data_IF_537753238679
#
_entry.id   IF_537753238679
#
_cell.length_a   1.000
_cell.length_b   1.000
_cell.length_c   1.000
_cell.angle_alpha   90.00
_cell.angle_beta   90.00
_cell.angle_gamma   90.00
#
_symmetry.space_group_name_H-M   'P 1'
#
loop_
_entity.id
_entity.type
_entity.pdbx_description
1 polymer ?
#
# COMPACT_ATOMS: atom_id res chain seq x y z
N UNK A 1 -54.86 32.34 -20.99
CA UNK A 1 -54.63 31.89 -19.55
C UNK A 1 -54.34 30.58 -18.64
N UNK A 2 -53.23 30.13 -19.34
CA UNK A 2 -52.03 30.21 -18.90
C UNK A 2 -51.98 28.94 -17.38
N UNK A 3 -51.48 27.77 -18.09
CA UNK A 3 -51.57 27.06 -16.90
C UNK A 3 -49.87 26.99 -16.37
N UNK A 4 -49.76 28.06 -15.26
CA UNK A 4 -48.47 27.61 -14.39
C UNK A 4 -47.86 26.37 -14.21
N UNK A 5 -46.89 25.73 -14.44
CA UNK A 5 -46.32 24.87 -13.85
C UNK A 5 -44.74 25.30 -13.52
N UNK A 6 -44.69 24.92 -11.91
CA UNK A 6 -43.25 25.15 -11.42
C UNK A 6 -43.53 23.89 -10.61
N UNK A 7 -42.10 23.22 -10.13
CA UNK A 7 -41.02 23.74 -10.36
C UNK A 7 -40.40 22.27 -11.28
N UNK A 8 -39.76 22.19 -12.34
CA UNK A 8 -38.44 21.15 -12.56
C UNK A 8 -37.39 21.53 -11.69
N UNK A 9 -36.84 20.51 -10.70
CA UNK A 9 -35.36 20.68 -10.04
C UNK A 9 -35.30 19.44 -10.13
N UNK A 10 -34.30 19.31 -10.91
CA UNK A 10 -33.68 18.24 -11.33
C UNK A 10 -32.08 18.60 -10.47
N UNK A 11 -32.04 18.53 -9.15
CA UNK A 11 -30.49 18.11 -9.24
C UNK A 11 -30.14 17.12 -8.50
N UNK A 12 -29.48 15.76 -9.13
CA UNK A 12 -28.81 14.85 -9.01
C UNK A 12 -27.41 15.40 -8.83
N UNK A 13 -26.77 15.89 -7.47
CA UNK A 13 -26.20 16.25 -7.64
C UNK A 13 -24.61 15.30 -7.44
N UNK A 14 -24.15 14.96 -8.26
CA UNK A 14 -23.07 13.51 -8.69
C UNK A 14 -21.53 14.18 -8.00
N UNK A 15 -21.99 14.71 -6.64
CA UNK A 15 -20.57 15.30 -5.66
C UNK A 15 -20.19 13.48 -5.16
N UNK A 16 -19.15 13.72 -6.29
CA UNK A 16 -18.63 12.30 -5.54
C UNK A 16 -16.99 12.19 -4.25
N UNK A 17 -17.78 13.51 -3.72
CA UNK A 17 -16.87 13.97 -2.31
C UNK A 17 -17.60 12.80 -1.56
N UNK A 18 -18.83 12.65 -1.67
CA UNK A 18 -20.14 12.09 -0.61
C UNK A 18 -19.19 10.56 -0.48
N UNK A 19 -18.73 9.78 -0.98
CA UNK A 19 -18.36 8.60 -0.64
C UNK A 19 -16.68 8.78 0.09
N UNK A 20 -16.13 10.03 0.20
CA UNK A 20 -15.22 10.53 1.56
C UNK A 20 -15.13 11.14 2.14
N UNK A 21 -16.54 10.81 2.96
CA UNK A 21 -16.89 12.36 4.25
C UNK A 21 -15.33 12.44 4.60
N UNK A 22 -15.19 13.55 5.46
CA UNK A 22 -14.31 13.90 6.06
C UNK A 22 -14.62 12.96 7.99
N UNK A 23 -13.22 12.79 8.38
CA UNK A 23 -13.40 12.16 9.32
C UNK A 23 -12.39 12.72 10.29
N UNK A 24 -12.61 13.92 10.95
CA UNK A 24 -11.63 14.20 11.61
C UNK A 24 -10.41 13.85 13.11
N UNK A 25 -11.66 12.98 13.22
CA UNK A 25 -11.30 12.46 14.57
C UNK A 25 -11.09 10.82 14.28
N UNK A 26 -10.95 10.67 13.22
CA UNK A 26 -10.62 8.96 12.59
C UNK A 26 -8.92 9.01 13.25
N UNK A 27 -8.36 7.32 13.48
CA UNK A 27 -6.79 7.49 14.01
C UNK A 27 -6.17 7.35 12.11
N UNK A 28 -4.95 7.73 12.05
CA UNK A 28 -4.36 8.00 11.20
C UNK A 28 -4.36 6.78 10.09
N UNK A 29 -4.56 7.14 8.99
CA UNK A 29 -5.03 5.88 8.08
C UNK A 29 -3.27 5.15 7.91
N UNK A 30 -3.71 3.71 8.01
CA UNK A 30 -2.83 2.54 8.14
C UNK A 30 -3.01 2.23 6.87
N UNK A 31 -2.06 1.95 6.18
CA UNK A 31 -1.77 1.26 4.83
C UNK A 31 -0.75 -0.13 4.38
N UNK A 32 -1.24 -1.15 4.39
CA UNK A 32 -0.51 -2.36 3.60
C UNK A 32 -0.70 -2.45 2.50
N UNK A 33 0.27 -1.78 2.24
CA UNK A 33 1.00 -2.47 0.75
C UNK A 33 1.39 -3.79 0.37
N UNK A 34 0.83 -4.66 -0.40
CA UNK A 34 0.89 -6.09 -0.78
C UNK A 34 1.73 -6.35 -2.36
N UNK A 35 2.93 -6.67 -2.34
CA UNK A 35 3.84 -6.88 -3.51
C UNK A 35 4.53 -8.34 -3.62
N UNK A 36 4.03 -8.98 -3.88
CA UNK A 36 4.69 -10.41 -4.56
C UNK A 36 4.92 -10.38 -5.70
N UNK A 37 4.90 -10.02 -6.35
CA UNK A 37 5.50 -9.39 -8.10
C UNK A 37 6.49 -8.72 -8.48
N UNK A 38 7.38 -8.32 -8.87
CA UNK A 38 9.03 -7.33 -8.96
C UNK A 38 7.50 -6.01 -9.38
N UNK A 39 6.65 -6.42 -10.46
CA UNK A 39 5.81 -5.12 -11.11
C UNK A 39 4.78 -4.77 -9.85
N UNK A 40 4.23 -5.17 -9.25
CA UNK A 40 3.70 -4.86 -7.87
C UNK A 40 5.15 -4.19 -6.63
N UNK A 41 6.23 -5.18 -6.59
CA UNK A 41 7.29 -3.89 -6.05
C UNK A 41 7.22 -2.82 -6.32
N UNK A 42 7.50 -2.54 -7.84
CA UNK A 42 7.61 -1.17 -8.36
C UNK A 42 6.32 -0.39 -7.83
N UNK A 43 5.47 -0.81 -8.30
CA UNK A 43 4.09 -0.04 -8.17
C UNK A 43 3.79 0.19 -6.95
N UNK A 44 3.99 -0.83 -5.32
CA UNK A 44 4.55 0.08 -3.99
C UNK A 44 5.19 0.91 -3.62
N UNK A 45 6.53 0.68 -4.33
CA UNK A 45 7.63 1.78 -4.31
C UNK A 45 6.70 3.18 -4.43
N UNK A 46 6.22 3.34 -5.96
CA UNK A 46 5.83 4.52 -6.38
C UNK A 46 4.57 4.91 -5.16
N UNK A 47 3.65 4.06 -5.41
CA UNK A 47 2.86 4.42 -3.99
C UNK A 47 2.95 4.84 -2.90
N UNK A 48 4.21 4.23 -2.94
CA UNK A 48 4.50 4.80 -1.15
C UNK A 48 5.03 6.13 -1.31
N UNK A 49 5.80 6.57 -2.33
CA UNK A 49 6.08 8.17 -2.42
C UNK A 49 5.43 8.90 -2.37
N UNK A 50 4.29 9.03 -3.35
CA UNK A 50 3.02 9.51 -3.51
C UNK A 50 1.99 9.46 -2.01
N UNK A 51 1.90 8.64 -1.58
CA UNK A 51 1.10 8.91 -0.08
C UNK A 51 1.95 9.39 0.72
N UNK A 52 3.36 9.64 0.95
CA UNK A 52 4.01 10.20 1.75
C UNK A 52 4.15 11.53 1.61
N UNK A 53 4.18 12.35 0.12
CA UNK A 53 3.63 13.68 -0.19
C UNK A 53 2.31 13.85 0.35
N UNK A 54 1.45 13.04 0.09
CA UNK A 54 -0.25 13.31 -0.36
C UNK A 54 -1.23 13.34 1.35
N UNK A 55 -0.17 12.29 2.47
CA UNK A 55 -0.29 12.55 3.36
C UNK A 55 0.55 11.65 4.51
N UNK A 56 1.42 13.02 5.08
CA UNK A 56 2.65 12.52 5.47
C UNK A 56 2.40 11.48 7.35
N UNK A 57 1.42 12.37 7.75
CA UNK A 57 0.67 11.40 8.90
C UNK A 57 0.31 9.70 8.47
N UNK A 58 0.01 8.95 7.54
CA UNK A 58 -0.48 7.70 7.46
C UNK A 58 0.77 6.97 7.67
N UNK A 59 0.06 5.61 8.42
CA UNK A 59 1.19 4.71 8.58
C UNK A 59 1.46 3.53 7.43
N UNK A 60 2.81 3.36 6.27
CA UNK A 60 2.58 2.64 5.37
C UNK A 60 3.19 1.58 5.85
N UNK A 61 3.48 0.47 5.28
CA UNK A 61 4.22 -0.96 5.21
C UNK A 61 4.05 -1.33 3.92
N UNK A 62 5.57 -1.75 3.33
CA UNK A 62 5.02 -2.77 2.31
C UNK A 62 5.44 -4.54 2.62
N UNK A 63 4.14 -5.04 2.36
CA UNK A 63 4.76 -6.29 2.37
C UNK A 63 5.25 -7.53 1.18
N UNK A 64 6.57 -7.63 1.06
CA UNK A 64 6.83 -8.39 0.17
C UNK A 64 7.27 -9.61 0.47
N UNK A 65 6.97 -10.56 -0.65
CA UNK A 65 6.93 -12.20 -0.76
C UNK A 65 6.95 -12.88 -1.96
N UNK A 66 7.19 -13.74 -2.27
CA UNK A 66 6.94 -14.89 -3.40
C UNK A 66 8.20 -14.13 -4.65
N UNK A 67 7.96 -13.72 -5.72
CA UNK A 67 8.61 -13.30 -7.33
C UNK A 67 9.29 -12.02 -6.71
N UNK A 68 8.67 -11.50 -5.98
CA UNK A 68 8.99 -9.91 -5.55
C UNK A 68 10.19 -9.89 -4.30
N UNK A 69 10.41 -10.80 -4.30
CA UNK A 69 11.72 -11.06 -2.83
C UNK A 69 13.22 -10.79 -3.25
N UNK A 70 13.06 -12.09 -4.69
CA UNK A 70 14.25 -12.53 -5.56
C UNK A 70 14.23 -11.02 -6.44
N UNK A 71 13.59 -10.66 -7.07
CA UNK A 71 13.96 -9.22 -7.45
C UNK A 71 14.31 -8.29 -6.78
N UNK A 72 13.40 -7.70 -5.74
CA UNK A 72 14.40 -7.05 -5.10
C UNK A 72 15.74 -6.96 -4.26
N UNK A 73 16.41 -8.09 -3.88
CA UNK A 73 17.41 -8.96 -3.93
C UNK A 73 18.66 -8.30 -5.13
N UNK A 74 18.06 -8.63 -6.27
CA UNK A 74 18.77 -8.53 -7.63
C UNK A 74 18.60 -7.17 -8.28
N UNK A 75 17.87 -6.20 -7.46
CA UNK A 75 17.83 -4.55 -8.01
C UNK A 75 18.80 -4.14 -7.69
N UNK A 76 19.58 -3.71 -8.94
CA UNK A 76 20.51 -2.76 -9.15
C UNK A 76 20.06 -1.34 -8.39
N UNK A 77 20.55 -0.36 -8.28
CA UNK A 77 20.10 0.93 -8.28
C UNK A 77 19.54 1.91 -9.39
N UNK A 78 18.77 2.40 -9.24
CA UNK A 78 17.59 3.03 -10.18
C UNK A 78 16.85 2.25 -11.43
N UNK A 79 16.97 0.77 -10.60
CA UNK A 79 16.25 -0.35 -11.60
C UNK A 79 14.40 0.29 -10.57
N UNK A 80 13.52 -0.61 -11.28
CA UNK A 80 12.07 -0.46 -10.75
C UNK A 80 11.90 -0.99 -9.34
N UNK A 81 12.89 -1.87 -9.50
CA UNK A 81 12.01 -2.92 -7.90
C UNK A 81 13.22 -2.47 -7.11
N UNK A 82 14.38 -1.78 -7.19
CA UNK A 82 15.10 -1.22 -6.10
C UNK A 82 14.71 -0.82 -4.94
N UNK A 83 14.38 -0.29 -3.68
CA UNK A 83 14.58 0.08 -2.60
C UNK A 83 15.39 1.21 -1.99
N UNK A 84 15.74 2.12 -2.04
CA UNK A 84 16.93 3.27 -1.47
C UNK A 84 16.25 2.95 0.36
N UNK A 85 17.43 3.36 1.04
CA UNK A 85 17.32 3.11 2.55
C UNK A 85 15.65 4.17 2.89
N UNK A 86 15.03 4.89 3.02
CA UNK A 86 13.91 5.68 2.91
C UNK A 86 12.39 4.50 2.71
N UNK A 87 12.72 4.09 1.74
CA UNK A 87 11.67 3.14 1.33
C UNK A 87 11.98 1.78 1.60
N UNK A 88 13.08 1.25 2.06
CA UNK A 88 13.47 -0.09 3.16
C UNK A 88 13.07 -0.21 4.29
N UNK A 89 13.21 1.22 5.12
CA UNK A 89 12.31 1.26 6.33
C UNK A 89 10.76 1.10 6.63
N UNK A 90 10.45 1.32 5.02
CA UNK A 90 8.92 0.36 5.79
C UNK A 90 8.44 -1.04 4.78
N UNK A 91 9.28 -1.37 4.29
CA UNK A 91 10.14 -2.71 3.68
C UNK A 91 9.59 -3.92 4.64
N UNK A 92 8.83 -4.82 4.55
CA UNK A 92 8.58 -5.96 5.29
C UNK A 92 8.84 -7.65 4.27
N UNK A 93 10.09 -8.39 4.31
CA UNK A 93 10.30 -8.86 3.99
C UNK A 93 9.80 -10.14 4.04
N UNK A 94 9.08 -11.48 3.76
CA UNK A 94 8.68 -13.15 3.75
C UNK A 94 10.06 -13.50 3.77
N UNK A 95 9.47 -14.50 5.27
CA UNK A 95 10.84 -15.56 5.83
C UNK A 95 10.81 -16.31 5.00
N UNK A 96 9.20 -17.12 4.49
CA UNK A 96 9.72 -18.10 3.67
C UNK A 96 10.20 -18.24 1.88
N UNK A 97 9.77 -16.71 1.72
CA UNK A 97 10.31 -16.41 -0.04
C UNK A 97 11.75 -16.67 0.58
N UNK A 98 12.44 -16.03 1.70
CA UNK A 98 13.82 -16.06 1.95
C UNK A 98 14.62 -17.27 2.21
N UNK A 99 13.87 -18.29 2.82
CA UNK A 99 14.11 -19.69 3.06
C UNK A 99 14.32 -20.54 2.09
N UNK A 100 12.92 -19.90 0.71
CA UNK A 100 12.97 -21.18 -0.21
C UNK A 100 13.91 -20.41 -1.02
N UNK A 101 14.34 -19.32 -1.24
CA UNK A 101 15.74 -18.99 -2.18
C UNK A 101 16.90 -19.01 -1.70
N UNK A 102 16.94 -20.04 -0.57
CA UNK A 102 18.37 -20.23 0.54
C UNK A 102 19.30 -18.86 0.46
N UNK A 103 18.60 -17.52 0.59
CA UNK A 103 19.29 -16.47 1.17
C UNK A 103 18.87 -15.46 1.97
N UNK A 104 19.56 -14.61 2.78
CA UNK A 104 18.97 -13.99 3.41
C UNK A 104 19.38 -12.37 3.27
N UNK A 105 18.58 -11.43 4.11
CA UNK A 105 18.20 -10.38 4.01
C UNK A 105 19.26 -9.58 4.55
N UNK A 106 19.14 -8.50 3.33
CA UNK A 106 20.21 -7.71 3.17
C UNK A 106 20.43 -6.34 4.61
N UNK A 107 21.41 -5.87 5.48
CA UNK A 107 21.21 -4.89 6.47
C UNK A 107 20.46 -3.94 5.93
N UNK A 108 19.32 -3.40 6.87
CA UNK A 108 18.23 -2.51 6.76
C UNK A 108 16.94 -3.15 6.68
N UNK A 109 17.14 -4.45 5.87
CA UNK A 109 15.87 -4.84 5.69
C UNK A 109 15.15 -5.95 6.83
N UNK A 110 14.17 -5.67 6.73
CA UNK A 110 13.42 -6.07 7.90
C UNK A 110 12.25 -7.18 7.55
N UNK A 111 13.02 -8.40 8.25
CA UNK A 111 12.06 -9.61 7.92
C UNK A 111 11.11 -10.17 8.96
N UNK A 112 9.96 -10.27 8.24
CA UNK A 112 8.91 -11.06 9.10
C UNK A 112 8.64 -11.76 10.49
N UNK A 113 8.30 -12.02 11.02
CA UNK A 113 7.97 -13.02 12.51
C UNK A 113 7.63 -14.27 11.73
N UNK A 114 6.85 -14.11 10.82
CA UNK A 114 5.63 -15.07 10.31
C UNK A 114 5.79 -14.93 8.64
N UNK A 115 4.95 -15.83 8.22
CA UNK A 115 4.72 -15.81 6.57
C UNK A 115 3.71 -14.56 5.98
N UNK A 116 4.34 -13.83 5.16
CA UNK A 116 3.56 -12.91 4.38
C UNK A 116 2.21 -12.91 4.57
N UNK A 117 1.67 -13.81 3.99
CA UNK A 117 0.27 -13.74 3.92
C UNK A 117 -0.36 -14.28 5.17
N UNK A 118 -0.04 -14.98 6.56
CA UNK A 118 -0.49 -14.49 7.68
C UNK A 118 0.27 -13.14 8.26
N UNK A 119 1.03 -12.87 7.72
CA UNK A 119 1.47 -10.54 8.39
C UNK A 119 0.24 -9.89 7.83
N UNK A 120 -0.12 -10.03 6.79
CA UNK A 120 -1.51 -9.34 6.13
C UNK A 120 -2.70 -9.98 6.86
N UNK A 121 -2.73 -11.00 7.19
CA UNK A 121 -3.92 -10.85 7.68
C UNK A 121 -3.90 -10.52 9.12
N UNK A 122 -2.95 -11.00 9.64
CA UNK A 122 -2.82 -9.87 10.65
C UNK A 122 -3.23 -8.45 11.31
N UNK A 123 -2.36 -8.17 10.11
CA UNK A 123 -2.49 -6.19 9.90
C UNK A 123 -3.77 -6.18 9.89
N UNK A 124 -4.52 -6.72 9.03
CA UNK A 124 -5.58 -6.48 8.57
C UNK A 124 -6.92 -6.73 9.55
N UNK A 125 -6.61 -7.65 10.34
CA UNK A 125 -7.13 -7.40 11.69
C UNK A 125 -6.66 -6.98 12.61
N UNK A 126 -5.66 -6.35 12.71
CA UNK A 126 -5.43 -5.01 12.96
C UNK A 126 -5.47 -3.50 12.48
N UNK A 127 -6.59 -3.55 12.25
CA UNK A 127 -7.29 -2.01 11.13
C UNK A 127 -6.39 -2.00 10.27
N UNK A 128 -5.01 -2.18 9.52
CA UNK A 128 -4.59 -1.84 8.06
C UNK A 128 -5.81 -1.82 7.39
N UNK A 129 -6.15 -0.81 6.38
CA UNK A 129 -6.20 -0.88 4.81
C UNK A 129 -4.91 -1.98 4.35
N UNK A 130 -5.76 -3.04 3.86
CA UNK A 130 -4.85 -4.08 2.95
C UNK A 130 -4.80 -3.12 1.32
N UNK A 131 -3.47 -3.04 0.27
CA UNK A 131 -4.00 -2.53 -1.25
C UNK A 131 -3.17 -3.73 -1.76
N UNK A 132 -3.62 -4.00 -2.55
CA UNK A 132 -3.04 -5.43 -3.66
C UNK A 132 -2.53 -4.18 -4.72
N UNK A 133 -0.80 -4.23 -4.52
CA UNK A 133 -0.09 -3.44 -5.61
C UNK A 133 0.02 -4.58 -6.79
#
# INVERSE_FOLDING_TARGET
MSTSRSPAASTSSNDWSDLFPARPDAPPLRIVLHAPTPGALARARSNLANLRQDRPGAEVRIVINGPAVEALLDAAPGTPQHLDAAALAHALVCPNTLRKLGREAPAGMRVLPQGGIESLALLQQSAWCYVRC
#
